data_IF_787750448452
#
_entry.id   IF_787750448452
#
_cell.length_a   1.000
_cell.length_b   1.000
_cell.length_c   1.000
_cell.angle_alpha   90.00
_cell.angle_beta   90.00
_cell.angle_gamma   90.00
#
_symmetry.space_group_name_H-M   'P 1'
#
loop_
_entity.id
_entity.type
_entity.pdbx_description
1 polymer ?
#
# COMPACT_ATOMS: atom_id res chain seq x y z
N UNK A 1 18.14 3.63 8.38
CA UNK A 1 16.61 3.57 8.88
C UNK A 1 16.33 2.01 9.89
N UNK A 2 15.85 1.88 10.72
CA UNK A 2 16.05 0.53 11.68
C UNK A 2 14.83 0.30 10.92
N UNK A 3 15.34 -1.02 10.22
CA UNK A 3 14.46 -2.55 9.95
C UNK A 3 14.19 -3.20 10.75
N UNK A 4 15.00 -3.45 12.25
CA UNK A 4 14.56 -4.15 13.54
C UNK A 4 13.28 -3.26 13.96
N UNK A 5 13.23 -1.95 13.94
CA UNK A 5 11.99 -1.26 14.44
C UNK A 5 10.80 -1.35 13.61
N UNK A 6 11.03 -1.19 12.31
CA UNK A 6 10.20 -1.55 11.32
C UNK A 6 9.02 -2.92 11.46
N UNK A 7 9.95 -4.37 11.57
CA UNK A 7 9.47 -5.24 11.90
C UNK A 7 8.98 -5.54 12.93
N UNK A 8 8.95 -5.08 14.23
CA UNK A 8 8.58 -4.94 15.49
C UNK A 8 7.19 -4.49 15.37
N UNK A 9 7.61 -3.25 14.60
CA UNK A 9 5.76 -2.42 14.41
C UNK A 9 5.24 -3.20 13.22
N UNK A 10 5.66 -3.98 12.42
CA UNK A 10 4.48 -5.02 11.74
C UNK A 10 4.06 -6.24 12.52
N UNK A 11 4.52 -6.77 13.02
CA UNK A 11 4.65 -7.84 14.00
C UNK A 11 3.51 -7.38 14.80
N UNK A 12 3.91 -6.10 15.82
CA UNK A 12 2.61 -5.48 16.67
C UNK A 12 1.34 -5.04 15.99
N UNK A 13 1.27 -4.92 15.14
CA UNK A 13 0.06 -4.29 14.11
C UNK A 13 -0.55 -5.67 13.76
N UNK A 14 -0.06 -7.25 12.93
CA UNK A 14 -0.65 -8.27 13.07
C UNK A 14 -0.96 -8.73 13.73
N UNK A 15 -0.50 -8.58 15.17
CA UNK A 15 -0.67 -9.06 16.42
C UNK A 15 -2.64 -8.89 16.61
N UNK A 16 -2.98 -7.13 16.55
CA UNK A 16 -3.75 -6.44 17.30
C UNK A 16 -5.01 -7.02 15.65
N UNK A 17 -5.04 -7.15 14.86
CA UNK A 17 -5.69 -7.42 13.48
C UNK A 17 -6.07 -8.94 13.81
N UNK A 18 -5.76 -9.61 14.05
CA UNK A 18 -6.37 -10.66 13.97
C UNK A 18 -5.59 -11.81 14.08
N UNK A 19 -4.38 -11.35 13.51
CA UNK A 19 -3.51 -12.54 12.52
C UNK A 19 -4.07 -13.84 11.47
N UNK A 20 -5.02 -12.87 10.53
CA UNK A 20 -5.31 -13.75 9.31
C UNK A 20 -3.68 -14.58 8.78
N UNK A 21 -4.14 -15.91 8.37
CA UNK A 21 -2.65 -16.45 8.28
C UNK A 21 -1.93 -15.94 6.95
N UNK A 22 -2.72 -15.42 6.32
CA UNK A 22 -1.75 -14.30 4.79
C UNK A 22 -1.21 -13.52 5.06
N UNK A 23 -1.30 -12.75 6.18
CA UNK A 23 -0.73 -11.31 6.79
C UNK A 23 0.73 -11.74 7.10
N UNK A 24 1.43 -13.23 7.56
CA UNK A 24 2.56 -13.49 7.54
C UNK A 24 3.73 -13.27 6.61
N UNK A 25 2.75 -13.90 5.51
CA UNK A 25 3.81 -13.59 4.04
C UNK A 25 3.80 -12.32 3.09
N UNK A 26 2.57 -11.36 3.46
CA UNK A 26 2.57 -9.77 3.69
C UNK A 26 3.72 -9.10 4.12
N UNK A 27 3.67 -9.47 5.36
CA UNK A 27 4.50 -9.37 6.49
C UNK A 27 6.29 -9.62 6.09
N UNK A 28 6.62 -10.55 5.31
CA UNK A 28 7.98 -11.26 5.39
C UNK A 28 8.41 -10.31 3.90
N UNK A 29 6.90 -10.33 2.97
CA UNK A 29 7.46 -9.51 1.47
C UNK A 29 8.23 -8.20 2.10
N UNK A 30 7.32 -7.41 2.80
CA UNK A 30 8.08 -5.80 3.70
C UNK A 30 8.64 -5.62 4.05
N UNK A 31 9.43 -6.82 5.06
CA UNK A 31 10.53 -6.87 5.37
C UNK A 31 11.64 -7.05 4.48
N UNK A 32 11.77 -7.86 3.45
CA UNK A 32 12.36 -7.96 2.57
C UNK A 32 12.88 -6.87 1.98
N UNK A 33 11.77 -5.94 1.62
CA UNK A 33 11.84 -4.82 0.40
C UNK A 33 12.09 -4.14 1.71
N UNK A 34 12.11 -3.89 2.68
CA UNK A 34 12.74 -2.77 3.47
C UNK A 34 14.15 -2.82 3.81
N UNK A 35 15.02 -3.90 3.44
CA UNK A 35 16.51 -4.63 3.93
C UNK A 35 16.51 -3.93 2.83
N UNK A 36 16.03 -3.62 1.66
CA UNK A 36 16.74 -3.45 -0.11
C UNK A 36 16.00 -1.75 0.19
N UNK A 37 15.69 -1.24 1.50
CA UNK A 37 15.41 0.24 0.98
C UNK A 37 13.88 0.77 -0.04
N UNK A 38 13.36 -0.34 0.00
CA UNK A 38 12.33 -0.02 -1.28
C UNK A 38 10.68 0.50 -1.05
N UNK A 39 10.92 0.40 0.51
CA UNK A 39 9.40 0.65 1.19
C UNK A 39 9.62 1.49 2.16
N UNK A 40 8.74 2.56 2.74
CA UNK A 40 8.42 3.28 3.90
C UNK A 40 7.78 2.76 4.79
N UNK A 41 8.15 2.65 6.67
CA UNK A 41 7.24 2.44 7.28
C UNK A 41 5.62 2.71 7.36
N UNK A 42 5.31 4.20 7.16
CA UNK A 42 3.64 4.49 7.14
C UNK A 42 3.38 4.10 5.91
N UNK A 43 4.10 3.91 4.70
CA UNK A 43 3.05 3.58 3.50
C UNK A 43 3.24 1.96 3.43
N UNK A 44 3.88 1.08 4.55
CA UNK A 44 3.62 -0.62 4.77
C UNK A 44 2.89 -1.01 5.65
N UNK A 45 2.69 0.00 6.79
CA UNK A 45 1.20 0.03 7.81
C UNK A 45 -0.03 0.06 6.79
N UNK A 46 -0.06 1.01 6.13
CA UNK A 46 -1.52 0.80 5.15
C UNK A 46 -1.73 -0.06 4.26
N UNK A 47 -0.71 -0.99 4.07
CA UNK A 47 -0.94 -1.96 2.67
C UNK A 47 -1.26 -3.12 3.45
N UNK A 48 -0.84 -3.34 4.93
CA UNK A 48 -0.74 -4.25 5.51
C UNK A 48 -2.71 -4.00 6.06
N UNK A 49 -3.07 -2.99 6.97
CA UNK A 49 -4.54 -2.59 6.77
C UNK A 49 -5.09 -3.07 5.55
N UNK A 50 -5.19 -2.89 4.51
CA UNK A 50 -5.86 -2.50 3.19
C UNK A 50 -5.85 -4.17 3.26
N UNK A 51 -4.68 -4.95 2.99
CA UNK A 51 -4.54 -6.54 2.73
C UNK A 51 -5.43 -7.32 3.92
N UNK A 52 -5.14 -7.09 5.26
CA UNK A 52 -5.69 -7.38 6.14
C UNK A 52 -7.49 -7.46 5.80
N UNK A 53 -7.74 -6.39 5.34
CA UNK A 53 -9.86 -5.94 5.19
C UNK A 53 -9.85 -7.31 3.60
N UNK A 54 -9.19 -7.14 2.66
CA UNK A 54 -9.34 -7.69 1.63
C UNK A 54 -9.32 -8.85 1.78
N UNK A 55 -8.30 -9.30 2.80
CA UNK A 55 -8.56 -11.08 2.94
C UNK A 55 -9.87 -11.26 3.88
N UNK A 56 -9.61 -10.37 4.61
CA UNK A 56 -11.44 -10.75 5.44
C UNK A 56 -12.90 -10.50 4.10
N UNK A 57 -12.32 -10.03 3.15
CA UNK A 57 -13.46 -10.33 1.85
C UNK A 57 -12.87 -11.38 0.96
N UNK A 58 -12.44 -12.35 1.10
CA UNK A 58 -12.01 -13.16 0.25
C UNK A 58 -11.13 -12.95 -1.21
N UNK A 59 -10.52 -11.76 -1.34
CA UNK A 59 -9.63 -12.12 -2.33
C UNK A 59 -8.41 -12.52 -1.69
N UNK A 60 -7.34 -12.62 -2.51
CA UNK A 60 -5.78 -13.27 -2.61
C UNK A 60 -5.16 -12.25 -2.83
N UNK A 61 -4.32 -11.39 -1.85
CA UNK A 61 -3.53 -10.26 -1.91
C UNK A 61 -1.84 -10.21 -2.01
N UNK A 62 -0.95 -9.45 -2.85
CA UNK A 62 -0.27 -9.43 -3.06
C UNK A 62 0.29 -7.70 -2.85
N UNK A 63 0.70 -7.97 -1.73
CA UNK A 63 1.37 -5.80 -1.66
C UNK A 63 2.86 -5.96 -2.71
N UNK A 64 3.05 -4.69 -3.32
CA UNK A 64 4.01 -4.76 -3.99
C UNK A 64 4.02 -5.14 -5.52
N UNK A 65 3.08 -5.31 -6.07
CA UNK A 65 3.15 -6.53 -7.00
C UNK A 65 3.18 -5.68 -8.85
N UNK A 66 4.05 -6.39 -9.45
CA UNK A 66 5.10 -6.16 -10.66
C UNK A 66 3.68 -6.39 -11.68
N UNK A 67 3.17 -5.11 -12.19
CA UNK A 67 2.50 -4.97 -13.46
C UNK A 67 3.15 -4.98 -14.35
N UNK A 68 4.25 -4.60 -14.43
CA UNK A 68 5.11 -4.28 -15.95
C UNK A 68 6.43 -4.45 -15.32
N UNK A 69 7.45 -4.29 -16.73
CA UNK A 69 8.65 -4.23 -15.95
C UNK A 69 9.17 -3.06 -15.17
N UNK A 70 8.82 -1.88 -15.27
CA UNK A 70 8.73 -0.93 -14.35
C UNK A 70 7.53 0.21 -13.63
N UNK A 71 6.40 -1.00 -13.23
CA UNK A 71 5.65 -0.77 -12.39
C UNK A 71 5.42 -1.79 -11.58
N UNK A 72 5.24 -1.14 -10.34
CA UNK A 72 4.49 -2.38 -9.49
C UNK A 72 3.54 -1.27 -8.69
N UNK A 73 2.09 -1.97 -8.06
CA UNK A 73 1.63 -1.53 -7.46
C UNK A 73 1.70 -1.87 -6.08
N UNK A 74 0.84 -0.68 -4.77
CA UNK A 74 1.35 -1.28 -3.62
C UNK A 74 0.35 -2.24 -3.38
N UNK A 75 -0.96 -2.32 -3.77
CA UNK A 75 -1.59 -3.77 -3.25
C UNK A 75 -2.71 -4.41 -4.95
N UNK A 76 -2.52 -5.17 -4.69
CA UNK A 76 -3.18 -5.97 -5.73
C UNK A 76 -4.20 -6.73 -5.00
N UNK A 77 -5.23 -7.07 -5.39
CA UNK A 77 -6.28 -8.12 -4.73
C UNK A 77 -6.66 -8.95 -5.81
N UNK A 78 -7.10 -10.28 -5.69
CA UNK A 78 -7.51 -11.16 -7.02
C UNK A 78 -8.99 -11.43 -6.53
N UNK A 79 -10.17 -12.00 -7.01
CA UNK A 79 -11.00 -12.53 -6.50
C UNK A 79 -11.66 -13.75 -7.83
N UNK A 80 -12.50 -14.27 -7.71
CA UNK A 80 -13.42 -14.59 -8.90
C UNK A 80 -14.36 -13.47 -9.62
N UNK A 81 -14.39 -12.41 -8.96
CA UNK A 81 -15.66 -11.07 -9.25
C UNK A 81 -15.05 -10.38 -9.85
N UNK A 82 -13.90 -10.47 -10.29
CA UNK A 82 -12.21 -10.16 -10.78
C UNK A 82 -11.34 -9.29 -9.59
N UNK A 83 -10.39 -8.10 -10.31
CA UNK A 83 -9.43 -7.44 -9.63
C UNK A 83 -9.86 -6.29 -9.51
N UNK A 84 -8.78 -6.00 -8.36
CA UNK A 84 -8.43 -4.52 -7.57
C UNK A 84 -7.30 -3.99 -7.20
N UNK A 85 -6.65 -2.90 -7.84
CA UNK A 85 -5.63 -2.40 -7.40
C UNK A 85 -6.13 -1.17 -6.47
N UNK A 86 -4.98 -1.16 -5.11
CA UNK A 86 -5.40 -0.14 -4.47
C UNK A 86 -3.89 0.59 -4.18
N UNK A 87 -3.80 1.71 -4.81
CA UNK A 87 -3.11 2.92 -4.27
C UNK A 87 -2.92 3.55 -3.09
N UNK A 88 -1.75 3.77 -2.33
CA UNK A 88 -1.80 3.65 -0.66
C UNK A 88 -1.02 5.91 -0.75
N UNK A 89 -1.55 6.34 -0.64
CA UNK A 89 -1.61 7.55 -0.90
C UNK A 89 -1.39 8.38 1.22
N UNK A 90 -0.27 8.74 1.16
CA UNK A 90 0.10 9.20 2.74
C UNK A 90 0.50 10.89 2.54
N UNK A 91 -0.14 11.46 1.64
CA UNK A 91 -0.11 13.13 1.96
C UNK A 91 1.46 13.72 1.65
N UNK A 92 2.42 12.82 1.83
CA UNK A 92 3.56 13.09 1.08
C UNK A 92 4.01 14.86 0.31
N UNK A 93 4.27 15.91 0.66
CA UNK A 93 4.79 16.51 -0.17
C UNK A 93 6.67 17.05 -0.15
N UNK A 94 6.97 17.03 -1.19
CA UNK A 94 8.48 17.60 -1.21
C UNK A 94 8.85 19.14 -0.52
N UNK A 95 9.42 19.33 -0.09
CA UNK A 95 9.72 20.96 0.27
C UNK A 95 9.84 22.15 -1.18
N UNK A 96 9.92 21.38 -2.18
CA UNK A 96 10.30 22.79 -3.08
C UNK A 96 8.55 22.80 -3.83
N UNK A 97 8.08 21.61 -2.97
CA UNK A 97 6.20 22.22 -3.43
C UNK A 97 5.46 22.82 -2.05
N UNK A 98 5.96 23.27 -1.32
CA UNK A 98 5.59 23.54 0.64
C UNK A 98 4.85 24.80 -0.35
N UNK A 99 4.58 25.60 -0.88
CA UNK A 99 3.30 26.73 -1.19
C UNK A 99 2.81 25.87 -1.98
N UNK A 100 2.95 25.10 -2.66
CA UNK A 100 1.21 24.19 -3.76
C UNK A 100 1.36 23.04 -3.34
N UNK A 101 1.14 22.34 -1.58
CA UNK A 101 0.93 20.99 -1.35
C UNK A 101 -0.41 20.49 -2.17
N UNK A 102 -1.18 21.31 -2.22
CA UNK A 102 -2.38 20.96 -2.78
C UNK A 102 -2.47 20.20 -4.09
N UNK A 103 -2.04 21.09 -5.29
CA UNK A 103 -1.81 21.24 -6.85
C UNK A 103 -0.90 20.01 -6.25
N UNK A 104 0.25 19.89 -5.93
CA UNK A 104 0.94 18.44 -6.33
C UNK A 104 0.16 17.09 -5.83
N UNK A 105 -0.51 17.29 -4.31
CA UNK A 105 -0.86 15.90 -3.99
C UNK A 105 -2.07 15.68 -5.34
N UNK A 106 -2.72 16.40 -5.60
CA UNK A 106 -3.62 16.09 -6.69
C UNK A 106 -3.28 15.92 -7.96
N UNK A 107 -1.69 16.39 -8.32
CA UNK A 107 -1.47 15.77 -9.44
C UNK A 107 -0.79 14.77 -9.30
N UNK A 108 -0.03 14.07 -8.37
CA UNK A 108 0.52 12.74 -8.01
C UNK A 108 -1.24 11.75 -7.92
N UNK A 109 -2.05 12.52 -7.14
CA UNK A 109 -3.17 10.92 -7.21
C UNK A 109 -3.63 10.89 -8.73
N UNK A 110 -4.02 12.00 -9.65
CA UNK A 110 -4.56 12.12 -11.04
C UNK A 110 -3.64 10.80 -11.59
N UNK A 111 -1.93 11.37 -11.55
CA UNK A 111 -1.05 10.45 -11.87
C UNK A 111 -0.86 8.84 -11.67
N UNK A 112 -1.33 8.79 -10.37
CA UNK A 112 -1.50 6.90 -10.10
C UNK A 112 -2.81 6.73 -10.54
N UNK A 113 -3.79 7.25 -10.79
CA UNK A 113 -5.23 7.19 -11.36
C UNK A 113 -4.92 6.49 -13.27
N UNK A 114 -4.41 7.40 -13.53
CA UNK A 114 -4.24 7.02 -15.12
C UNK A 114 -3.26 6.24 -15.10
N UNK A 115 -2.61 5.81 -14.17
CA UNK A 115 -1.32 4.70 -14.56
C UNK A 115 -1.52 3.58 -14.08
N UNK A 116 -2.19 3.50 -13.35
CA UNK A 116 -2.49 1.78 -12.46
C UNK A 116 -4.29 1.44 -12.84
N UNK A 117 -4.99 2.50 -13.30
CA UNK A 117 -6.51 1.84 -13.14
C UNK A 117 -6.65 0.95 -14.19
N UNK A 118 -5.52 1.42 -15.28
CA UNK A 118 -6.00 0.43 -16.64
C UNK A 118 -5.24 -1.25 -16.00
N UNK A 119 -4.91 -1.38 -15.44
CA UNK A 119 -4.37 -2.79 -15.26
C UNK A 119 -5.15 -3.68 -13.96
N UNK A 120 -6.47 -3.28 -13.93
CA UNK A 120 -7.35 -3.82 -13.16
C UNK A 120 -9.16 -3.51 -13.29
N UNK A 121 -9.40 -4.02 -13.32
CA UNK A 121 -11.25 -4.32 -13.37
C UNK A 121 -11.44 -3.12 -12.21
N UNK A 122 -11.44 -3.02 -10.97
CA UNK A 122 -11.20 -2.05 -9.98
C UNK A 122 -9.77 -1.17 -9.46
N UNK A 123 -10.70 0.03 -8.75
CA UNK A 123 -9.18 0.92 -8.69
C UNK A 123 -9.52 1.47 -7.38
N UNK A 124 -8.69 1.51 -6.55
CA UNK A 124 -8.89 2.42 -5.20
C UNK A 124 -7.73 2.92 -4.59
N UNK A 125 -7.78 3.87 -3.85
CA UNK A 125 -7.19 4.43 -3.39
C UNK A 125 -6.93 4.51 -1.62
N UNK A 126 -6.24 3.91 -0.81
CA UNK A 126 -5.89 3.74 0.40
C UNK A 126 -5.31 5.20 0.81
N UNK A 127 -5.89 5.80 2.22
CA UNK A 127 -5.61 7.44 2.41
C UNK A 127 -5.53 6.84 4.67
N UNK A 128 -4.70 7.56 4.99
CA UNK A 128 -4.60 7.43 6.22
C UNK A 128 -6.41 8.70 6.23
N UNK A 129 -6.87 7.95 7.47
CA UNK A 129 -8.40 8.70 7.66
C UNK A 129 -8.10 9.90 8.02
N UNK A 130 -7.23 11.14 8.72
CA UNK A 130 -7.24 12.36 8.97
C UNK A 130 -7.01 13.02 7.31
N UNK A 131 -6.63 12.67 6.43
CA UNK A 131 -6.40 13.42 4.90
C UNK A 131 -7.72 13.25 4.73
N UNK A 132 -9.07 13.00 5.15
CA UNK A 132 -10.36 12.87 4.67
C UNK A 132 -11.32 13.61 5.09
N UNK A 133 -10.56 14.74 6.43
CA UNK A 133 -11.45 15.23 7.29
C UNK A 133 -10.79 16.90 6.51
#
# INVERSE_FOLDING_TARGET
MDVKKFEEDLKLLISRLGAHPNLIRVKDKLIELRVRGLVKSNHSVLEVLVADYLFSKGFEVTVEHKLTNDLVCDVYADSSEGDLIVEVETGFVPPHYSLEPRTYNLARVISKVARYSRFSKYFGLAVPSFLLL
#
